data_IF_410939114674
#
_entry.id   IF_410939114674
#
_cell.length_a   1.000
_cell.length_b   1.000
_cell.length_c   1.000
_cell.angle_alpha   90.00
_cell.angle_beta   90.00
_cell.angle_gamma   90.00
#
_symmetry.space_group_name_H-M   'P 1'
#
loop_
_entity.id
_entity.type
_entity.pdbx_description
1 polymer ?
2 non-polymer ?
3 non-polymer ?
4 water ?
#
# COMPACT_ATOMS: atom_id res chain seq x y z
N UNK A 3 24.12 -1.07 -25.53
CA UNK A 3 23.77 -0.43 -24.23
C UNK A 3 23.82 -1.48 -23.10
N UNK A 4 24.86 -1.38 -22.27
CA UNK A 4 25.09 -2.20 -21.05
C UNK A 4 25.91 -1.35 -20.04
N UNK A 5 25.53 -1.36 -18.77
CA UNK A 5 26.02 -0.33 -17.80
C UNK A 5 26.62 -0.93 -16.50
N UNK A 6 27.43 -0.16 -15.76
CA UNK A 6 27.83 -0.56 -14.38
C UNK A 6 26.68 -0.33 -13.37
N UNK A 7 25.91 0.75 -13.51
CA UNK A 7 24.85 1.03 -12.52
C UNK A 7 23.56 0.25 -12.80
N UNK A 8 22.78 0.05 -11.75
CA UNK A 8 21.43 -0.51 -11.86
C UNK A 8 20.47 0.68 -11.73
N UNK A 9 19.57 0.82 -12.69
CA UNK A 9 18.76 2.02 -12.78
C UNK A 9 17.33 1.74 -12.35
N UNK A 10 16.87 2.52 -11.40
CA UNK A 10 15.58 2.32 -10.79
C UNK A 10 14.77 3.61 -10.94
N UNK A 11 13.65 3.52 -11.67
CA UNK A 11 12.79 4.69 -11.83
C UNK A 11 11.67 4.58 -10.83
N UNK A 12 11.42 5.64 -10.09
CA UNK A 12 10.31 5.68 -9.14
C UNK A 12 9.36 6.84 -9.43
N UNK A 13 8.08 6.53 -9.62
CA UNK A 13 7.08 7.59 -9.73
C UNK A 13 6.20 7.50 -8.51
N UNK A 14 6.17 8.58 -7.73
CA UNK A 14 5.29 8.65 -6.58
C UNK A 14 4.60 10.00 -6.49
N UNK A 15 3.64 10.11 -5.59
CA UNK A 15 2.85 11.29 -5.50
C UNK A 15 3.37 12.16 -4.35
N UNK A 16 4.03 13.24 -4.70
CA UNK A 16 4.56 14.14 -3.71
C UNK A 16 3.92 15.54 -3.71
N UNK A 17 2.95 15.78 -4.60
CA UNK A 17 2.14 16.98 -4.58
C UNK A 17 0.66 16.58 -4.61
N UNK A 18 -0.16 17.45 -4.03
CA UNK A 18 -1.58 17.22 -4.03
C UNK A 18 -1.94 16.42 -2.80
N UNK A 19 -3.22 16.04 -2.68
CA UNK A 19 -3.72 15.33 -1.50
C UNK A 19 -2.99 14.01 -1.22
N UNK A 20 -2.59 13.28 -2.26
CA UNK A 20 -1.96 11.97 -2.03
C UNK A 20 -0.48 12.09 -1.62
N UNK A 21 0.04 13.31 -1.46
CA UNK A 21 1.37 13.50 -0.92
C UNK A 21 1.48 12.92 0.49
N UNK A 22 0.35 12.68 1.19
CA UNK A 22 0.39 12.08 2.52
C UNK A 22 0.95 10.66 2.42
N UNK A 23 0.79 10.04 1.25
CA UNK A 23 1.35 8.71 0.99
C UNK A 23 2.72 8.76 0.32
N UNK A 24 2.91 9.63 -0.65
CA UNK A 24 4.15 9.60 -1.42
C UNK A 24 5.33 10.25 -0.73
N UNK A 25 5.10 11.21 0.15
CA UNK A 25 6.22 11.88 0.82
C UNK A 25 6.99 10.93 1.74
N UNK A 26 6.29 10.12 2.56
CA UNK A 26 7.03 9.13 3.34
C UNK A 26 7.71 8.06 2.47
N UNK A 27 7.09 7.69 1.34
CA UNK A 27 7.73 6.78 0.40
C UNK A 27 9.04 7.36 -0.16
N UNK A 28 9.03 8.64 -0.55
CA UNK A 28 10.21 9.30 -1.01
C UNK A 28 11.27 9.44 0.11
N UNK A 29 10.85 9.85 1.27
CA UNK A 29 11.75 10.02 2.41
C UNK A 29 12.48 8.71 2.80
N UNK A 30 11.81 7.56 2.68
CA UNK A 30 12.40 6.29 3.06
C UNK A 30 13.56 5.94 2.13
N UNK A 31 13.61 6.53 0.94
CA UNK A 31 14.72 6.29 -0.02
C UNK A 31 16.07 6.73 0.53
N UNK A 32 16.07 7.59 1.54
CA UNK A 32 17.32 7.98 2.19
C UNK A 32 17.95 6.78 2.88
N UNK A 33 17.14 5.79 3.29
CA UNK A 33 17.60 4.72 4.12
C UNK A 33 17.73 3.38 3.43
N UNK A 34 17.64 3.33 2.10
CA UNK A 34 17.76 2.06 1.39
C UNK A 34 19.18 1.89 0.84
N UNK A 35 19.47 0.69 0.32
CA UNK A 35 20.79 0.44 -0.25
C UNK A 35 21.16 1.46 -1.34
N UNK A 36 22.42 1.88 -1.36
CA UNK A 36 22.95 2.72 -2.43
C UNK A 36 23.72 1.93 -3.53
N UNK A 37 23.95 0.65 -3.27
CA UNK A 37 24.72 -0.27 -4.17
C UNK A 37 24.21 -1.67 -3.91
N UNK A 38 24.14 -2.49 -4.96
CA UNK A 38 23.84 -3.91 -4.84
C UNK A 38 24.91 -4.69 -5.65
N UNK A 39 25.55 -5.67 -5.01
CA UNK A 39 26.68 -6.42 -5.64
C UNK A 39 27.85 -5.53 -6.08
N UNK A 40 28.01 -4.39 -5.43
CA UNK A 40 29.00 -3.41 -5.81
C UNK A 40 28.59 -2.52 -6.98
N UNK A 41 27.41 -2.73 -7.53
CA UNK A 41 26.96 -1.87 -8.61
C UNK A 41 26.21 -0.75 -7.99
N UNK A 42 26.55 0.50 -8.33
CA UNK A 42 25.72 1.53 -7.71
C UNK A 42 24.29 1.57 -8.24
N UNK A 43 23.37 2.00 -7.39
CA UNK A 43 21.96 2.14 -7.79
C UNK A 43 21.72 3.60 -8.20
N UNK A 44 21.26 3.81 -9.43
CA UNK A 44 20.90 5.15 -9.90
C UNK A 44 19.38 5.20 -9.76
N UNK A 45 18.90 5.99 -8.81
CA UNK A 45 17.46 6.06 -8.47
C UNK A 45 16.93 7.41 -8.95
N UNK A 46 16.00 7.38 -9.91
CA UNK A 46 15.41 8.57 -10.44
C UNK A 46 13.99 8.65 -9.88
N UNK A 47 13.68 9.73 -9.16
CA UNK A 47 12.37 9.92 -8.51
C UNK A 47 11.60 11.09 -9.19
N UNK A 48 10.42 10.79 -9.74
CA UNK A 48 9.54 11.76 -10.39
C UNK A 48 8.14 11.81 -9.70
N UNK A 49 7.62 13.02 -9.55
CA UNK A 49 6.26 13.25 -9.00
C UNK A 49 5.27 13.02 -10.14
N UNK A 50 4.15 12.40 -9.81
CA UNK A 50 3.04 12.27 -10.77
C UNK A 50 1.79 13.03 -10.36
N UNK A 51 1.82 13.62 -9.17
CA UNK A 51 0.69 14.32 -8.60
C UNK A 51 -0.56 13.48 -8.38
N UNK A 52 -0.47 12.17 -8.48
CA UNK A 52 -1.62 11.30 -8.34
C UNK A 52 -2.33 11.05 -9.69
N UNK A 53 -1.80 11.61 -10.75
CA UNK A 53 -2.50 11.63 -12.04
C UNK A 53 -2.02 10.46 -12.93
N UNK A 54 -2.94 9.60 -13.39
CA UNK A 54 -2.52 8.49 -14.23
C UNK A 54 -1.84 8.94 -15.54
N UNK A 55 -2.21 10.08 -16.12
CA UNK A 55 -1.50 10.54 -17.30
C UNK A 55 -0.05 10.89 -17.03
N UNK A 56 0.18 11.63 -15.95
CA UNK A 56 1.54 11.93 -15.51
C UNK A 56 2.37 10.66 -15.19
N UNK A 57 1.77 9.68 -14.50
CA UNK A 57 2.43 8.43 -14.16
C UNK A 57 2.82 7.69 -15.40
N UNK A 58 1.96 7.71 -16.42
CA UNK A 58 2.22 7.05 -17.69
C UNK A 58 3.43 7.68 -18.38
N UNK A 59 3.47 9.02 -18.39
CA UNK A 59 4.57 9.74 -19.00
C UNK A 59 5.85 9.45 -18.22
N UNK A 60 5.80 9.51 -16.89
CA UNK A 60 7.00 9.26 -16.07
C UNK A 60 7.54 7.85 -16.31
N UNK A 61 6.66 6.84 -16.23
CA UNK A 61 7.06 5.47 -16.46
C UNK A 61 7.70 5.28 -17.82
N UNK A 62 7.12 5.86 -18.88
CA UNK A 62 7.72 5.71 -20.20
C UNK A 62 9.09 6.42 -20.28
N UNK A 63 9.19 7.59 -19.69
CA UNK A 63 10.50 8.29 -19.61
C UNK A 63 11.57 7.39 -18.95
N UNK A 64 11.21 6.64 -17.89
CA UNK A 64 12.16 5.74 -17.25
C UNK A 64 12.63 4.66 -18.19
N UNK A 65 11.72 4.14 -18.99
CA UNK A 65 12.09 3.16 -20.02
C UNK A 65 12.94 3.74 -21.10
N UNK A 66 12.48 4.83 -21.71
CA UNK A 66 13.17 5.31 -22.93
C UNK A 66 14.37 6.22 -22.62
N UNK A 67 14.24 7.22 -21.75
CA UNK A 67 15.37 8.07 -21.42
C UNK A 67 16.34 7.39 -20.47
N UNK A 68 15.84 6.78 -19.42
CA UNK A 68 16.75 6.33 -18.38
C UNK A 68 17.17 4.87 -18.55
N UNK A 69 16.54 4.17 -19.46
CA UNK A 69 16.80 2.75 -19.67
C UNK A 69 16.71 1.93 -18.36
N UNK A 70 15.64 2.15 -17.59
CA UNK A 70 15.50 1.54 -16.28
C UNK A 70 15.47 0.01 -16.36
N UNK A 71 16.06 -0.61 -15.34
CA UNK A 71 16.01 -2.06 -15.11
C UNK A 71 14.74 -2.41 -14.31
N UNK A 72 14.26 -1.48 -13.49
CA UNK A 72 13.11 -1.73 -12.62
C UNK A 72 12.40 -0.39 -12.48
N UNK A 73 11.07 -0.42 -12.50
CA UNK A 73 10.29 0.78 -12.22
C UNK A 73 9.40 0.53 -11.03
N UNK A 74 9.20 1.54 -10.22
CA UNK A 74 8.37 1.42 -9.03
C UNK A 74 7.34 2.57 -8.98
N UNK A 75 6.18 2.27 -8.41
CA UNK A 75 5.19 3.28 -8.13
C UNK A 75 3.80 2.75 -8.43
N UNK A 76 2.77 3.56 -8.21
CA UNK A 76 2.84 4.92 -7.72
C UNK A 76 2.29 4.84 -6.31
N UNK A 77 1.82 5.96 -5.77
CA UNK A 77 1.34 6.05 -4.36
C UNK A 77 -0.13 5.64 -4.11
N UNK A 78 -0.94 5.71 -5.14
CA UNK A 78 -2.39 5.43 -5.06
C UNK A 78 -2.70 4.63 -6.29
N UNK A 79 -3.86 3.97 -6.29
CA UNK A 79 -4.14 2.94 -7.28
C UNK A 79 -4.27 3.40 -8.76
N UNK A 80 -4.97 4.52 -9.04
CA UNK A 80 -5.13 4.84 -10.52
C UNK A 80 -3.83 5.05 -11.28
N UNK A 81 -2.88 5.84 -10.72
CA UNK A 81 -1.61 5.92 -11.43
C UNK A 81 -0.81 4.62 -11.39
N UNK A 82 -1.02 3.76 -10.38
CA UNK A 82 -0.34 2.51 -10.29
C UNK A 82 -0.76 1.59 -11.44
N UNK A 83 -2.04 1.61 -11.76
CA UNK A 83 -2.55 0.88 -12.91
C UNK A 83 -1.90 1.37 -14.20
N UNK A 84 -1.82 2.69 -14.34
CA UNK A 84 -1.10 3.27 -15.48
C UNK A 84 0.37 2.81 -15.60
N UNK A 85 1.13 2.81 -14.48
CA UNK A 85 2.52 2.37 -14.50
C UNK A 85 2.62 0.91 -14.95
N UNK A 86 1.69 0.10 -14.43
CA UNK A 86 1.67 -1.33 -14.77
C UNK A 86 1.42 -1.53 -16.28
N UNK A 87 0.57 -0.73 -16.87
CA UNK A 87 0.34 -0.81 -18.33
C UNK A 87 1.64 -0.58 -19.11
N UNK A 88 2.37 0.47 -18.75
CA UNK A 88 3.62 0.79 -19.42
C UNK A 88 4.68 -0.31 -19.23
N UNK A 89 4.85 -0.73 -17.97
CA UNK A 89 5.80 -1.79 -17.60
C UNK A 89 5.53 -3.06 -18.33
N UNK A 90 4.27 -3.45 -18.49
CA UNK A 90 3.98 -4.69 -19.19
C UNK A 90 4.22 -4.58 -20.68
N UNK A 91 4.06 -3.41 -21.23
CA UNK A 91 4.25 -3.23 -22.68
C UNK A 91 5.76 -3.11 -22.99
N UNK A 92 6.47 -2.42 -22.12
CA UNK A 92 7.91 -2.24 -22.25
C UNK A 92 8.74 -3.44 -21.78
N UNK A 93 8.12 -4.40 -21.05
CA UNK A 93 8.82 -5.54 -20.46
C UNK A 93 9.90 -5.12 -19.46
N UNK A 94 9.48 -4.31 -18.48
CA UNK A 94 10.34 -3.88 -17.42
C UNK A 94 9.68 -4.30 -16.12
N UNK A 95 10.44 -4.88 -15.19
CA UNK A 95 9.85 -5.23 -13.90
C UNK A 95 9.31 -4.02 -13.17
N UNK A 96 8.15 -4.17 -12.56
CA UNK A 96 7.44 -3.09 -11.88
C UNK A 96 7.03 -3.56 -10.52
N UNK A 97 7.49 -2.84 -9.52
CA UNK A 97 7.08 -3.04 -8.15
C UNK A 97 6.08 -1.94 -7.78
N UNK A 98 4.82 -2.32 -7.61
CA UNK A 98 3.73 -1.38 -7.30
C UNK A 98 3.81 -0.97 -5.83
N UNK A 99 3.64 0.32 -5.52
CA UNK A 99 3.61 0.84 -4.18
C UNK A 99 2.20 1.17 -3.68
N UNK A 100 1.17 0.78 -4.45
CA UNK A 100 -0.23 0.87 -4.07
C UNK A 100 -0.89 -0.43 -4.52
N UNK A 101 -2.00 -0.81 -3.86
CA UNK A 101 -2.64 -2.02 -4.31
C UNK A 101 -3.19 -1.77 -5.73
N UNK A 102 -3.25 -2.80 -6.53
CA UNK A 102 -3.92 -2.66 -7.78
C UNK A 102 -4.47 -3.98 -8.18
N UNK A 103 -5.49 -3.94 -9.05
CA UNK A 103 -6.10 -5.12 -9.61
C UNK A 103 -5.14 -5.78 -10.59
N UNK A 104 -4.74 -6.98 -10.24
CA UNK A 104 -3.93 -7.81 -11.13
C UNK A 104 -4.86 -8.47 -12.14
N UNK A 105 -4.63 -8.22 -13.40
CA UNK A 105 -5.32 -8.94 -14.42
C UNK A 105 -4.23 -9.65 -15.17
N UNK A 106 -4.58 -10.57 -16.08
CA UNK A 106 -3.58 -11.26 -16.92
C UNK A 106 -2.70 -10.33 -17.70
N UNK A 107 -3.21 -9.19 -18.14
CA UNK A 107 -2.43 -8.25 -18.92
C UNK A 107 -1.35 -7.52 -18.08
N UNK A 108 -1.45 -7.56 -16.76
CA UNK A 108 -0.56 -6.84 -15.86
C UNK A 108 0.35 -7.76 -15.05
N UNK A 109 0.02 -9.05 -15.03
CA UNK A 109 0.64 -10.02 -14.11
C UNK A 109 2.07 -10.38 -14.47
N UNK A 110 2.43 -10.36 -15.76
CA UNK A 110 3.75 -10.82 -16.12
C UNK A 110 4.85 -9.94 -15.51
N UNK A 111 4.72 -8.61 -15.58
CA UNK A 111 5.81 -7.71 -15.21
C UNK A 111 5.58 -6.98 -13.93
N UNK A 112 4.40 -7.09 -13.31
CA UNK A 112 4.07 -6.33 -12.09
C UNK A 112 3.97 -7.23 -10.82
N UNK A 113 4.59 -6.79 -9.73
CA UNK A 113 4.29 -7.36 -8.40
C UNK A 113 3.87 -6.18 -7.56
N UNK A 114 3.29 -6.45 -6.41
CA UNK A 114 2.84 -5.37 -5.52
C UNK A 114 3.32 -5.55 -4.11
N UNK A 115 3.75 -4.45 -3.48
CA UNK A 115 4.21 -4.48 -2.13
C UNK A 115 3.11 -4.35 -1.07
N UNK A 116 2.09 -3.46 -1.28
CA UNK A 116 1.04 -3.35 -0.23
C UNK A 116 0.27 -4.63 -0.10
N UNK A 117 -0.25 -4.88 1.10
CA UNK A 117 -1.05 -6.07 1.36
C UNK A 117 -2.29 -6.14 0.42
N UNK A 118 -2.57 -7.32 -0.13
CA UNK A 118 -3.75 -7.39 -0.99
C UNK A 118 -5.02 -7.15 -0.15
N UNK A 119 -6.04 -6.60 -0.80
CA UNK A 119 -7.29 -6.25 -0.12
C UNK A 119 -7.89 -7.46 0.62
N UNK A 120 -7.92 -8.65 -0.01
CA UNK A 120 -8.58 -9.75 0.69
C UNK A 120 -7.96 -10.15 2.01
N UNK A 121 -6.64 -10.01 2.14
CA UNK A 121 -5.95 -10.33 3.38
C UNK A 121 -6.36 -9.31 4.44
N UNK A 122 -6.43 -8.05 4.05
CA UNK A 122 -6.81 -7.01 5.00
C UNK A 122 -8.30 -7.07 5.34
N UNK A 123 -9.13 -7.41 4.36
CA UNK A 123 -10.54 -7.47 4.61
C UNK A 123 -10.85 -8.57 5.61
N UNK A 124 -10.19 -9.71 5.42
CA UNK A 124 -10.39 -10.85 6.32
C UNK A 124 -10.21 -10.44 7.78
N UNK A 125 -9.16 -9.71 8.11
CA UNK A 125 -8.91 -9.34 9.52
C UNK A 125 -10.00 -8.37 10.01
N UNK A 126 -10.52 -7.51 9.13
CA UNK A 126 -11.57 -6.58 9.52
C UNK A 126 -12.90 -7.32 9.70
N UNK A 127 -13.23 -8.21 8.77
CA UNK A 127 -14.58 -8.84 8.81
C UNK A 127 -14.67 -9.81 10.00
N UNK A 128 -13.56 -10.47 10.33
CA UNK A 128 -13.50 -11.33 11.54
C UNK A 128 -13.72 -10.56 12.81
N UNK A 129 -13.15 -9.36 12.91
CA UNK A 129 -13.39 -8.51 14.06
C UNK A 129 -14.84 -8.11 14.12
N UNK A 130 -15.43 -7.84 12.97
CA UNK A 130 -16.86 -7.52 12.93
C UNK A 130 -17.69 -8.62 13.56
N UNK A 131 -17.43 -9.85 13.13
CA UNK A 131 -18.19 -10.99 13.61
C UNK A 131 -17.97 -11.14 15.10
N UNK A 132 -16.72 -11.02 15.54
CA UNK A 132 -16.40 -11.18 16.95
C UNK A 132 -17.08 -10.10 17.80
N UNK A 133 -17.43 -8.97 17.20
CA UNK A 133 -18.08 -7.90 17.93
C UNK A 133 -19.56 -7.71 17.65
N UNK A 134 -20.16 -8.80 17.19
CA UNK A 134 -21.60 -8.90 17.07
C UNK A 134 -22.14 -7.93 16.01
N UNK A 135 -21.41 -7.70 14.93
CA UNK A 135 -21.86 -6.84 13.83
C UNK A 135 -22.61 -7.71 12.81
N UNK A 136 -23.80 -7.29 12.41
CA UNK A 136 -24.63 -8.02 11.45
C UNK A 136 -24.84 -7.23 10.16
N UNK A 137 -25.09 -5.92 10.30
CA UNK A 137 -25.30 -5.06 9.15
C UNK A 137 -24.11 -4.08 8.98
N UNK A 138 -23.77 -3.82 7.72
CA UNK A 138 -22.62 -2.99 7.39
C UNK A 138 -22.94 -2.05 6.21
N UNK A 139 -22.49 -0.82 6.33
CA UNK A 139 -22.56 0.15 5.24
C UNK A 139 -21.19 0.42 4.71
N UNK A 140 -21.13 0.88 3.47
CA UNK A 140 -19.86 1.18 2.83
C UNK A 140 -19.84 2.59 2.25
N UNK A 141 -18.73 3.28 2.45
CA UNK A 141 -18.50 4.56 1.76
C UNK A 141 -17.08 4.51 1.23
N UNK A 142 -16.90 4.74 -0.07
CA UNK A 142 -15.56 4.64 -0.65
C UNK A 142 -15.42 5.39 -1.93
N UNK A 143 -14.20 5.45 -2.42
CA UNK A 143 -13.94 6.16 -3.65
C UNK A 143 -14.74 5.58 -4.82
N UNK A 144 -15.13 6.45 -5.74
CA UNK A 144 -15.72 6.06 -7.04
C UNK A 144 -14.60 5.75 -8.03
N UNK A 145 -13.70 4.84 -7.66
CA UNK A 145 -12.64 4.40 -8.59
C UNK A 145 -12.21 2.98 -8.23
N UNK A 146 -11.09 2.52 -8.82
CA UNK A 146 -10.69 1.11 -8.74
C UNK A 146 -10.35 0.69 -7.28
N UNK A 147 -9.78 1.59 -6.49
CA UNK A 147 -9.53 1.27 -5.07
C UNK A 147 -10.83 1.04 -4.27
N UNK A 148 -11.79 1.95 -4.44
CA UNK A 148 -13.10 1.82 -3.81
C UNK A 148 -13.83 0.59 -4.28
N UNK A 149 -13.66 0.25 -5.57
CA UNK A 149 -14.21 -1.01 -6.09
C UNK A 149 -13.61 -2.28 -5.48
N UNK A 150 -12.28 -2.34 -5.37
CA UNK A 150 -11.58 -3.49 -4.78
C UNK A 150 -12.15 -3.79 -3.43
N UNK A 151 -12.28 -2.74 -2.63
CA UNK A 151 -12.82 -2.89 -1.28
C UNK A 151 -14.26 -3.27 -1.23
N UNK A 152 -15.08 -2.60 -2.02
CA UNK A 152 -16.50 -2.90 -1.99
C UNK A 152 -16.71 -4.35 -2.46
N UNK A 153 -16.03 -4.74 -3.53
CA UNK A 153 -16.18 -6.10 -4.07
C UNK A 153 -15.76 -7.20 -3.07
N UNK A 154 -14.73 -6.94 -2.29
CA UNK A 154 -14.31 -7.83 -1.23
C UNK A 154 -15.28 -7.92 -0.08
N UNK A 155 -15.79 -6.76 0.37
CA UNK A 155 -16.79 -6.71 1.43
C UNK A 155 -17.99 -7.55 0.99
N UNK A 156 -18.39 -7.43 -0.25
CA UNK A 156 -19.55 -8.13 -0.73
C UNK A 156 -19.26 -9.64 -0.79
N UNK A 157 -18.14 -10.03 -1.39
CA UNK A 157 -17.82 -11.45 -1.55
C UNK A 157 -17.45 -12.13 -0.22
N UNK A 158 -16.41 -11.65 0.44
CA UNK A 158 -16.04 -12.23 1.74
C UNK A 158 -17.05 -11.94 2.80
N UNK A 159 -17.52 -10.71 2.81
CA UNK A 159 -18.38 -10.23 3.86
C UNK A 159 -19.66 -11.02 3.93
N UNK A 160 -20.38 -11.13 2.82
CA UNK A 160 -21.65 -11.87 2.82
C UNK A 160 -21.44 -13.35 3.13
N UNK A 161 -20.39 -13.95 2.60
CA UNK A 161 -20.08 -15.36 2.85
C UNK A 161 -19.85 -15.74 4.34
N UNK A 162 -19.44 -14.79 5.20
CA UNK A 162 -19.41 -15.09 6.65
C UNK A 162 -20.53 -14.41 7.47
N UNK A 163 -21.63 -14.08 6.80
CA UNK A 163 -22.85 -13.63 7.48
C UNK A 163 -22.88 -12.16 7.87
N UNK A 164 -22.49 -11.30 6.93
CA UNK A 164 -22.69 -9.87 7.03
C UNK A 164 -23.69 -9.41 5.96
N UNK A 165 -24.55 -8.47 6.30
CA UNK A 165 -25.49 -7.92 5.33
C UNK A 165 -25.10 -6.50 4.93
N UNK A 166 -24.91 -6.24 3.64
CA UNK A 166 -24.64 -4.88 3.21
C UNK A 166 -25.95 -4.17 3.02
N UNK A 167 -26.13 -3.04 3.72
CA UNK A 167 -27.41 -2.36 3.71
C UNK A 167 -27.34 -0.98 3.03
N UNK A 168 -26.12 -0.50 2.79
CA UNK A 168 -25.91 0.79 2.15
C UNK A 168 -24.55 0.87 1.49
N UNK A 169 -24.50 1.47 0.31
CA UNK A 169 -23.27 1.71 -0.41
C UNK A 169 -23.29 3.11 -0.96
N UNK A 170 -22.26 3.88 -0.64
CA UNK A 170 -22.13 5.23 -1.12
C UNK A 170 -20.71 5.43 -1.66
N UNK A 171 -20.53 6.31 -2.63
CA UNK A 171 -19.24 6.63 -3.14
C UNK A 171 -18.97 8.14 -3.12
N UNK A 172 -17.69 8.49 -3.14
CA UNK A 172 -17.26 9.88 -3.33
C UNK A 172 -15.99 9.94 -4.16
N UNK A 173 -15.69 11.14 -4.66
CA UNK A 173 -14.51 11.35 -5.47
C UNK A 173 -13.36 11.83 -4.59
N UNK A 174 -12.14 11.40 -4.92
CA UNK A 174 -11.00 11.73 -4.08
C UNK A 174 -10.93 13.18 -3.70
N UNK A 175 -11.17 14.11 -4.66
CA UNK A 175 -11.02 15.55 -4.36
C UNK A 175 -12.16 16.19 -3.57
N UNK A 176 -13.25 15.48 -3.36
CA UNK A 176 -14.44 16.05 -2.74
C UNK A 176 -14.13 16.62 -1.34
N UNK A 177 -14.60 17.84 -1.05
CA UNK A 177 -14.44 18.41 0.31
C UNK A 177 -15.62 18.13 1.23
N UNK A 178 -16.72 17.66 0.67
CA UNK A 178 -17.92 17.31 1.44
C UNK A 178 -18.44 15.94 1.03
N UNK A 179 -18.92 15.17 2.02
CA UNK A 179 -19.65 13.93 1.75
C UNK A 179 -20.99 13.92 2.50
N UNK A 180 -21.57 15.13 2.65
CA UNK A 180 -22.79 15.33 3.41
C UNK A 180 -23.93 14.43 2.91
N UNK A 181 -24.14 14.43 1.58
CA UNK A 181 -25.19 13.63 0.94
C UNK A 181 -25.07 12.14 1.27
N UNK A 182 -23.86 11.63 1.12
CA UNK A 182 -23.59 10.20 1.35
C UNK A 182 -23.81 9.85 2.83
N UNK A 183 -23.28 10.68 3.74
CA UNK A 183 -23.38 10.44 5.19
C UNK A 183 -24.83 10.42 5.66
N UNK A 184 -25.66 11.31 5.12
CA UNK A 184 -27.09 11.32 5.48
C UNK A 184 -27.76 9.97 5.18
N UNK A 185 -27.49 9.40 4.02
CA UNK A 185 -28.07 8.12 3.66
C UNK A 185 -27.51 6.95 4.47
N UNK A 186 -26.22 7.00 4.81
CA UNK A 186 -25.63 5.99 5.70
C UNK A 186 -26.22 6.04 7.10
N UNK A 187 -26.36 7.24 7.66
CA UNK A 187 -26.93 7.33 9.03
C UNK A 187 -28.41 6.92 9.02
N UNK A 188 -29.13 7.27 7.96
CA UNK A 188 -30.51 6.83 7.77
C UNK A 188 -30.65 5.30 7.72
N UNK A 189 -29.79 4.62 6.97
CA UNK A 189 -29.76 3.16 6.99
C UNK A 189 -29.37 2.58 8.38
N UNK A 190 -28.65 3.36 9.19
CA UNK A 190 -28.20 2.94 10.52
C UNK A 190 -27.61 1.52 10.62
N UNK A 191 -26.52 1.24 9.87
CA UNK A 191 -25.85 -0.05 10.02
C UNK A 191 -25.11 -0.14 11.35
N UNK A 192 -24.88 -1.37 11.79
CA UNK A 192 -24.07 -1.63 12.98
C UNK A 192 -22.61 -1.14 12.82
N UNK A 193 -22.10 -1.13 11.59
CA UNK A 193 -20.74 -0.78 11.28
C UNK A 193 -20.66 -0.18 9.91
N UNK A 194 -19.63 0.63 9.68
CA UNK A 194 -19.38 1.20 8.36
C UNK A 194 -17.92 0.96 8.00
N UNK A 195 -17.70 0.52 6.76
CA UNK A 195 -16.37 0.42 6.24
C UNK A 195 -16.11 1.57 5.31
N UNK A 196 -14.97 2.23 5.51
CA UNK A 196 -14.59 3.38 4.72
C UNK A 196 -13.48 2.89 3.79
N UNK A 197 -13.75 2.89 2.50
CA UNK A 197 -12.79 2.52 1.47
C UNK A 197 -12.05 3.70 0.88
N UNK A 198 -11.07 4.20 1.62
CA UNK A 198 -10.36 5.40 1.22
C UNK A 198 -8.93 5.37 1.74
N UNK A 199 -8.25 6.48 1.62
CA UNK A 199 -6.83 6.53 1.99
C UNK A 199 -6.42 7.95 2.36
N UNK A 200 -5.34 8.02 3.11
CA UNK A 200 -4.68 9.26 3.39
C UNK A 200 -5.61 10.26 4.03
N UNK A 201 -5.52 11.51 3.59
CA UNK A 201 -6.40 12.58 4.07
C UNK A 201 -7.90 12.32 3.84
N UNK A 202 -8.25 11.91 2.62
CA UNK A 202 -9.64 11.61 2.28
C UNK A 202 -10.25 10.61 3.25
N UNK A 203 -9.46 9.64 3.77
CA UNK A 203 -10.00 8.63 4.73
C UNK A 203 -10.63 9.29 5.97
N UNK A 204 -10.09 10.43 6.37
CA UNK A 204 -10.55 11.14 7.57
C UNK A 204 -11.85 11.95 7.37
N UNK A 205 -12.22 12.22 6.11
CA UNK A 205 -13.42 12.97 5.80
C UNK A 205 -14.70 12.17 6.16
N UNK A 206 -14.82 10.91 5.70
CA UNK A 206 -15.99 10.20 6.26
C UNK A 206 -15.93 9.98 7.76
N UNK A 207 -14.74 9.76 8.31
CA UNK A 207 -14.62 9.53 9.76
C UNK A 207 -15.25 10.69 10.54
N UNK A 208 -14.85 11.92 10.21
CA UNK A 208 -15.32 13.08 10.96
C UNK A 208 -16.79 13.41 10.64
N UNK A 209 -17.14 13.33 9.36
CA UNK A 209 -18.52 13.60 8.98
C UNK A 209 -19.47 12.60 9.59
N UNK A 210 -19.12 11.32 9.60
CA UNK A 210 -20.04 10.34 10.19
C UNK A 210 -20.30 10.67 11.66
N UNK A 211 -19.24 10.87 12.42
CA UNK A 211 -19.42 11.20 13.86
C UNK A 211 -20.10 12.53 14.10
N UNK A 212 -19.71 13.55 13.33
CA UNK A 212 -20.38 14.86 13.46
C UNK A 212 -21.89 14.79 13.14
N UNK A 213 -22.27 13.90 12.22
CA UNK A 213 -23.67 13.64 11.90
C UNK A 213 -24.37 12.68 12.87
N UNK A 214 -23.65 12.21 13.88
CA UNK A 214 -24.28 11.46 14.97
C UNK A 214 -24.26 9.95 14.81
N UNK A 215 -23.47 9.41 13.87
CA UNK A 215 -23.32 7.95 13.77
C UNK A 215 -22.59 7.43 15.03
N UNK A 216 -23.16 6.40 15.65
CA UNK A 216 -22.56 5.82 16.86
C UNK A 216 -22.17 4.34 16.68
N UNK A 217 -22.21 3.80 15.46
CA UNK A 217 -21.72 2.43 15.22
C UNK A 217 -20.20 2.35 15.07
N UNK A 218 -19.66 1.15 14.83
CA UNK A 218 -18.22 0.97 14.61
C UNK A 218 -17.82 1.45 13.25
N UNK A 219 -16.64 2.08 13.15
CA UNK A 219 -16.12 2.48 11.85
C UNK A 219 -14.83 1.73 11.61
N UNK A 220 -14.73 1.16 10.42
CA UNK A 220 -13.57 0.44 9.98
C UNK A 220 -12.87 1.16 8.85
N UNK A 221 -11.54 1.22 8.95
CA UNK A 221 -10.71 1.82 7.94
C UNK A 221 -9.70 0.83 7.35
N UNK A 222 -9.34 1.09 6.10
CA UNK A 222 -8.39 0.26 5.36
C UNK A 222 -6.95 0.68 5.65
N UNK A 223 -6.04 -0.14 5.15
CA UNK A 223 -4.61 0.10 5.32
C UNK A 223 -4.10 1.34 4.58
N UNK A 224 -4.89 1.86 3.65
CA UNK A 224 -4.60 3.17 3.07
C UNK A 224 -4.66 4.30 4.07
N UNK A 225 -5.24 4.07 5.24
CA UNK A 225 -5.36 5.13 6.24
C UNK A 225 -4.26 5.08 7.32
N UNK A 226 -3.33 4.13 7.21
CA UNK A 226 -2.40 3.78 8.31
C UNK A 226 -1.15 4.69 8.46
N UNK A 227 -1.39 5.94 8.82
CA UNK A 227 -0.34 6.82 9.32
C UNK A 227 -0.88 7.72 10.43
N UNK A 228 0.04 8.31 11.20
CA UNK A 228 -0.32 9.26 12.27
C UNK A 228 -1.17 10.44 11.79
N UNK A 229 -1.10 10.75 10.50
CA UNK A 229 -1.81 11.88 9.91
C UNK A 229 -3.31 11.68 9.98
N UNK A 230 -3.78 10.45 9.88
CA UNK A 230 -5.23 10.18 10.08
C UNK A 230 -5.69 10.65 11.45
N UNK A 231 -4.91 10.39 12.48
CA UNK A 231 -5.30 10.78 13.83
C UNK A 231 -5.26 12.30 13.95
N UNK A 232 -4.22 12.90 13.35
CA UNK A 232 -4.08 14.36 13.36
C UNK A 232 -5.28 15.05 12.78
N UNK A 233 -5.77 14.54 11.65
CA UNK A 233 -6.90 15.15 10.94
C UNK A 233 -8.23 14.88 11.64
N UNK A 234 -8.47 13.62 12.01
CA UNK A 234 -9.78 13.23 12.56
C UNK A 234 -9.96 13.59 14.02
N UNK A 235 -8.86 13.69 14.78
CA UNK A 235 -8.96 14.08 16.18
C UNK A 235 -9.81 13.08 16.94
N UNK A 236 -10.63 13.58 17.86
CA UNK A 236 -11.43 12.70 18.71
C UNK A 236 -12.35 11.75 17.93
N UNK A 237 -12.77 12.15 16.73
CA UNK A 237 -13.56 11.25 15.88
C UNK A 237 -12.85 9.98 15.51
N UNK A 238 -11.52 9.94 15.57
CA UNK A 238 -10.76 8.70 15.31
C UNK A 238 -10.85 7.68 16.45
N UNK A 239 -11.33 8.08 17.63
CA UNK A 239 -11.37 7.15 18.74
C UNK A 239 -12.19 5.89 18.43
N UNK A 240 -11.65 4.74 18.82
CA UNK A 240 -12.28 3.46 18.61
C UNK A 240 -12.31 2.93 17.18
N UNK A 241 -11.71 3.64 16.23
CA UNK A 241 -11.68 3.17 14.86
C UNK A 241 -10.94 1.82 14.84
N UNK A 242 -11.33 0.94 13.93
CA UNK A 242 -10.57 -0.27 13.69
C UNK A 242 -9.91 -0.13 12.35
N UNK A 243 -8.62 -0.47 12.28
CA UNK A 243 -7.85 -0.23 11.06
C UNK A 243 -6.87 -1.39 10.77
N UNK A 244 -6.94 -1.94 9.57
CA UNK A 244 -5.95 -2.89 9.05
C UNK A 244 -4.62 -2.15 8.87
N UNK A 245 -3.50 -2.74 9.30
CA UNK A 245 -2.18 -2.25 8.93
C UNK A 245 -1.14 -3.33 8.80
N UNK A 246 -0.01 -2.95 8.21
CA UNK A 246 1.13 -3.83 8.18
C UNK A 246 1.77 -3.87 9.56
N UNK A 247 2.59 -4.88 9.83
CA UNK A 247 3.27 -5.03 11.14
C UNK A 247 4.39 -4.01 11.42
N UNK A 248 4.81 -3.25 10.40
CA UNK A 248 5.79 -2.17 10.63
C UNK A 248 5.27 -1.10 11.57
N UNK A 249 3.96 -1.05 11.77
CA UNK A 249 3.43 -0.12 12.73
C UNK A 249 3.81 -0.51 14.18
N UNK A 250 4.21 -1.77 14.43
CA UNK A 250 4.61 -2.17 15.80
C UNK A 250 5.68 -3.30 15.88
N UNK A 251 6.90 -3.06 15.37
CA UNK A 251 7.96 -4.06 15.46
C UNK A 251 8.30 -4.44 16.89
N UNK A 252 8.11 -3.50 17.80
CA UNK A 252 8.43 -3.73 19.22
C UNK A 252 7.54 -4.80 19.80
N UNK A 253 6.31 -4.89 19.30
CA UNK A 253 5.36 -5.84 19.82
C UNK A 253 5.53 -7.22 19.24
N UNK A 254 6.41 -7.36 18.25
CA UNK A 254 6.65 -8.66 17.59
C UNK A 254 7.68 -9.53 18.38
N UNK A 255 7.55 -10.84 18.25
CA UNK A 255 8.56 -11.77 18.79
C UNK A 255 9.85 -11.67 17.99
N UNK A 256 10.97 -11.90 18.67
CA UNK A 256 12.26 -11.98 17.99
C UNK A 256 12.23 -13.02 16.87
N UNK A 257 11.34 -14.02 16.94
CA UNK A 257 11.20 -15.03 15.87
C UNK A 257 10.44 -14.54 14.62
N UNK A 258 9.81 -13.37 14.67
CA UNK A 258 9.20 -12.77 13.46
C UNK A 258 10.27 -12.28 12.50
N UNK A 259 10.21 -12.76 11.26
CA UNK A 259 11.14 -12.32 10.19
C UNK A 259 11.00 -10.84 9.84
N UNK A 260 9.83 -10.28 10.10
CA UNK A 260 9.54 -8.88 9.91
C UNK A 260 10.18 -7.92 10.91
N UNK A 261 10.65 -8.45 12.04
CA UNK A 261 11.04 -7.57 13.15
C UNK A 261 12.30 -6.76 12.89
N UNK A 262 13.39 -7.43 12.51
CA UNK A 262 14.65 -6.72 12.28
C UNK A 262 14.51 -5.67 11.17
N UNK A 263 13.87 -6.02 10.04
CA UNK A 263 13.70 -4.98 9.01
C UNK A 263 12.82 -3.78 9.45
N UNK A 264 11.75 -4.06 10.19
CA UNK A 264 10.90 -3.01 10.78
C UNK A 264 11.66 -2.09 11.70
N UNK A 265 12.47 -2.68 12.55
CA UNK A 265 13.34 -1.89 13.45
C UNK A 265 14.36 -1.07 12.72
N UNK A 266 14.96 -1.64 11.70
CA UNK A 266 15.94 -0.89 10.88
C UNK A 266 15.26 0.34 10.29
N UNK A 267 14.16 0.17 9.55
CA UNK A 267 13.50 1.32 8.94
C UNK A 267 13.02 2.35 9.98
N UNK A 268 12.27 1.88 10.97
CA UNK A 268 11.72 2.79 11.96
C UNK A 268 12.77 3.53 12.71
N UNK A 269 13.87 2.88 13.06
CA UNK A 269 14.97 3.59 13.75
C UNK A 269 15.55 4.73 12.90
N UNK A 270 15.77 4.46 11.61
CA UNK A 270 16.28 5.49 10.69
C UNK A 270 15.25 6.61 10.54
N UNK A 271 14.01 6.24 10.22
CA UNK A 271 12.95 7.22 9.92
C UNK A 271 12.68 8.10 11.13
N UNK A 272 12.55 7.46 12.28
CA UNK A 272 12.17 8.17 13.49
C UNK A 272 13.34 8.93 14.10
N UNK A 273 14.57 8.57 13.78
CA UNK A 273 15.73 9.36 14.21
C UNK A 273 15.71 10.72 13.49
N UNK A 274 15.30 10.71 12.21
CA UNK A 274 15.25 11.98 11.45
C UNK A 274 13.96 12.78 11.69
N UNK A 275 12.81 12.09 11.72
CA UNK A 275 11.48 12.74 11.71
C UNK A 275 10.68 12.67 13.05
N UNK A 276 11.25 12.01 14.06
CA UNK A 276 10.76 12.00 15.43
C UNK A 276 9.98 10.73 15.79
N UNK A 277 9.79 10.50 17.09
CA UNK A 277 8.96 9.39 17.62
C UNK A 277 7.60 9.28 16.96
N UNK A 278 7.24 8.08 16.55
CA UNK A 278 5.92 7.82 15.99
C UNK A 278 5.62 8.47 14.69
N UNK A 279 6.68 8.74 13.93
CA UNK A 279 6.51 9.18 12.56
C UNK A 279 6.50 7.99 11.59
N UNK A 280 6.63 6.76 12.11
CA UNK A 280 6.58 5.57 11.27
C UNK A 280 5.28 5.55 10.45
N UNK A 281 5.29 4.93 9.28
CA UNK A 281 4.07 4.75 8.50
C UNK A 281 4.10 3.53 7.63
N UNK A 282 2.90 3.12 7.23
CA UNK A 282 2.63 2.00 6.35
C UNK A 282 3.34 2.29 5.05
N UNK A 283 3.42 3.56 4.70
CA UNK A 283 3.78 3.97 3.30
C UNK A 283 5.29 4.00 3.08
N UNK A 284 6.02 4.57 4.04
CA UNK A 284 7.50 4.50 4.09
C UNK A 284 7.99 3.07 3.95
N UNK A 285 7.29 2.16 4.57
CA UNK A 285 7.68 0.79 4.58
C UNK A 285 7.62 0.17 3.22
N UNK A 286 6.69 0.60 2.36
CA UNK A 286 6.58 -0.04 1.04
C UNK A 286 7.77 0.22 0.15
N UNK A 287 8.22 1.47 0.11
CA UNK A 287 9.42 1.75 -0.69
C UNK A 287 10.68 1.09 -0.08
N UNK A 288 10.82 1.12 1.25
CA UNK A 288 11.90 0.45 1.92
C UNK A 288 11.91 -1.05 1.58
N UNK A 289 10.73 -1.68 1.64
CA UNK A 289 10.57 -3.09 1.35
C UNK A 289 10.86 -3.46 -0.10
N UNK A 290 10.48 -2.61 -1.03
CA UNK A 290 10.84 -2.77 -2.44
C UNK A 290 12.33 -2.91 -2.60
N UNK A 291 13.11 -2.12 -1.89
CA UNK A 291 14.54 -2.26 -1.94
C UNK A 291 15.07 -3.56 -1.29
N UNK A 292 14.38 -4.03 -0.26
CA UNK A 292 14.70 -5.33 0.32
C UNK A 292 14.51 -6.43 -0.67
N UNK A 293 13.46 -6.33 -1.49
CA UNK A 293 13.24 -7.29 -2.56
C UNK A 293 14.39 -7.23 -3.58
N UNK A 294 14.77 -6.02 -3.97
CA UNK A 294 15.86 -5.84 -4.92
C UNK A 294 17.17 -6.41 -4.39
N UNK A 295 17.44 -6.19 -3.11
CA UNK A 295 18.63 -6.79 -2.48
C UNK A 295 18.69 -8.31 -2.65
N UNK A 296 17.53 -8.98 -2.69
CA UNK A 296 17.48 -10.45 -2.92
C UNK A 296 17.54 -10.78 -4.40
N UNK A 297 16.76 -10.12 -5.23
CA UNK A 297 16.66 -10.52 -6.63
C UNK A 297 17.76 -10.00 -7.57
N UNK A 298 18.29 -8.81 -7.31
CA UNK A 298 19.34 -8.28 -8.18
C UNK A 298 20.64 -9.16 -8.22
N UNK A 299 21.14 -9.63 -7.05
CA UNK A 299 22.30 -10.49 -7.13
C UNK A 299 22.06 -11.77 -7.95
N UNK A 300 20.84 -12.30 -7.95
CA UNK A 300 20.53 -13.47 -8.79
C UNK A 300 20.63 -13.10 -10.27
N UNK A 301 20.07 -11.94 -10.63
CA UNK A 301 20.09 -11.47 -12.04
C UNK A 301 21.49 -11.15 -12.48
N UNK A 302 22.34 -10.67 -11.56
CA UNK A 302 23.75 -10.33 -11.88
C UNK A 302 24.58 -11.54 -12.22
N UNK A 303 24.16 -12.71 -11.79
CA UNK A 303 24.92 -13.90 -12.10
C UNK A 303 24.94 -14.21 -13.58
N UNK A 304 23.86 -13.87 -14.29
CA UNK A 304 23.59 -14.31 -15.64
C UNK A 304 23.37 -13.22 -16.67
N UNK A 305 23.35 -11.96 -16.26
CA UNK A 305 22.97 -10.89 -17.17
C UNK A 305 23.57 -9.56 -16.75
N UNK A 306 23.81 -8.71 -17.72
CA UNK A 306 24.39 -7.38 -17.49
C UNK A 306 23.30 -6.34 -17.28
N UNK A 307 23.44 -5.49 -16.27
CA UNK A 307 22.48 -4.41 -16.14
C UNK A 307 22.31 -3.60 -17.44
N UNK A 308 21.11 -3.08 -17.67
CA UNK A 308 20.81 -2.23 -18.82
C UNK A 308 20.38 -3.02 -20.03
N UNK A 309 20.17 -4.34 -19.86
CA UNK A 309 19.84 -5.23 -20.97
C UNK A 309 18.49 -5.90 -20.76
N UNK A 310 17.84 -6.27 -21.85
CA UNK A 310 16.61 -7.03 -21.74
C UNK A 310 16.83 -8.37 -20.97
N UNK A 311 17.95 -9.01 -21.20
CA UNK A 311 18.29 -10.22 -20.44
C UNK A 311 18.31 -9.97 -18.92
N UNK A 312 18.76 -8.81 -18.47
CA UNK A 312 18.77 -8.49 -17.05
C UNK A 312 17.32 -8.32 -16.53
N UNK A 313 16.48 -7.59 -17.29
CA UNK A 313 15.09 -7.40 -16.97
C UNK A 313 14.37 -8.75 -16.85
N UNK A 314 14.66 -9.63 -17.80
CA UNK A 314 14.06 -10.96 -17.80
C UNK A 314 14.57 -11.78 -16.58
N UNK A 315 15.86 -11.65 -16.23
CA UNK A 315 16.44 -12.36 -15.06
C UNK A 315 15.84 -11.89 -13.73
N UNK A 316 15.60 -10.61 -13.61
CA UNK A 316 14.86 -10.06 -12.44
C UNK A 316 13.44 -10.63 -12.40
N UNK A 317 12.74 -10.67 -13.55
CA UNK A 317 11.40 -11.18 -13.56
C UNK A 317 11.41 -12.61 -13.03
N UNK A 318 12.32 -13.44 -13.52
CA UNK A 318 12.37 -14.86 -13.11
C UNK A 318 12.78 -15.01 -11.63
N UNK A 319 13.69 -14.14 -11.17
CA UNK A 319 14.17 -14.19 -9.79
C UNK A 319 13.05 -13.83 -8.79
N UNK A 320 12.12 -12.95 -9.21
CA UNK A 320 10.99 -12.58 -8.32
C UNK A 320 10.19 -13.82 -7.93
N UNK A 321 10.14 -14.81 -8.81
CA UNK A 321 9.36 -16.00 -8.55
C UNK A 321 10.21 -17.12 -7.97
N UNK A 322 11.53 -17.10 -8.20
CA UNK A 322 12.38 -18.22 -7.77
C UNK A 322 12.86 -18.00 -6.35
N UNK A 323 13.00 -16.76 -5.94
CA UNK A 323 13.51 -16.43 -4.62
C UNK A 323 12.33 -16.41 -3.69
N UNK A 324 12.34 -17.25 -2.67
CA UNK A 324 11.24 -17.39 -1.73
C UNK A 324 11.57 -16.77 -0.40
N UNK A 325 10.51 -16.42 0.32
CA UNK A 325 10.59 -15.90 1.67
C UNK A 325 11.51 -14.69 1.81
N UNK A 326 11.16 -13.64 1.14
CA UNK A 326 11.94 -12.41 1.20
C UNK A 326 11.42 -11.63 2.42
N UNK A 327 12.25 -11.48 3.44
CA UNK A 327 11.82 -10.87 4.67
C UNK A 327 11.84 -9.36 4.48
N UNK A 328 10.83 -8.66 4.91
CA UNK A 328 10.80 -7.21 4.79
C UNK A 328 10.02 -6.69 5.98
N UNK A 329 9.88 -5.38 6.08
CA UNK A 329 9.17 -4.82 7.25
C UNK A 329 7.67 -5.12 7.29
N UNK A 330 7.02 -5.21 6.12
CA UNK A 330 5.55 -5.35 6.05
C UNK A 330 5.11 -6.79 5.90
N UNK A 331 6.05 -7.70 5.67
CA UNK A 331 5.69 -9.10 5.48
C UNK A 331 6.86 -9.91 4.92
N UNK A 332 6.57 -11.18 4.61
CA UNK A 332 7.52 -12.11 4.04
C UNK A 332 6.95 -12.50 2.67
N UNK A 333 7.67 -12.15 1.61
CA UNK A 333 7.16 -12.18 0.24
C UNK A 333 7.60 -13.46 -0.49
N UNK A 334 6.65 -14.18 -1.06
CA UNK A 334 6.93 -15.28 -1.97
C UNK A 334 6.04 -15.14 -3.20
N UNK A 335 6.52 -14.45 -4.20
CA UNK A 335 5.75 -14.25 -5.42
C UNK A 335 5.71 -15.53 -6.24
N UNK A 336 4.62 -15.72 -6.98
CA UNK A 336 4.57 -16.80 -7.94
C UNK A 336 4.05 -16.21 -9.27
N UNK A 337 3.99 -17.02 -10.30
CA UNK A 337 3.48 -16.53 -11.58
C UNK A 337 2.04 -16.05 -11.49
N UNK A 338 1.27 -16.59 -10.57
CA UNK A 338 -0.09 -16.14 -10.36
C UNK A 338 -0.34 -15.29 -9.12
N UNK A 339 0.47 -15.41 -8.07
CA UNK A 339 0.32 -14.57 -6.87
C UNK A 339 1.34 -13.43 -6.93
N UNK A 340 0.88 -12.26 -7.27
CA UNK A 340 1.74 -11.14 -7.54
C UNK A 340 1.90 -10.25 -6.33
N UNK A 341 1.32 -10.67 -5.22
CA UNK A 341 1.49 -9.99 -3.93
C UNK A 341 2.37 -10.78 -2.99
N UNK A 342 2.23 -12.11 -3.00
CA UNK A 342 3.16 -13.02 -2.32
C UNK A 342 3.13 -13.03 -0.79
N UNK A 343 2.02 -12.54 -0.21
CA UNK A 343 1.92 -12.37 1.25
C UNK A 343 0.95 -13.33 1.97
N UNK A 344 1.13 -13.44 3.30
CA UNK A 344 0.30 -14.25 4.15
C UNK A 344 0.04 -13.53 5.48
N UNK A 345 -0.39 -14.27 6.49
CA UNK A 345 -0.78 -13.65 7.77
C UNK A 345 0.28 -12.88 8.51
N UNK A 346 1.54 -13.16 8.23
CA UNK A 346 2.59 -12.42 8.88
C UNK A 346 2.62 -10.93 8.41
N UNK A 347 1.80 -10.60 7.41
CA UNK A 347 1.82 -9.28 6.81
C UNK A 347 0.76 -8.33 7.32
N UNK A 348 0.04 -8.66 8.40
CA UNK A 348 -0.94 -7.72 8.90
C UNK A 348 -1.23 -7.84 10.34
N UNK A 349 -1.65 -6.71 10.90
CA UNK A 349 -2.10 -6.63 12.26
C UNK A 349 -3.37 -5.76 12.26
N UNK A 350 -4.11 -5.76 13.36
CA UNK A 350 -5.26 -4.86 13.47
C UNK A 350 -4.94 -3.79 14.51
N UNK A 351 -5.24 -2.53 14.15
CA UNK A 351 -5.02 -1.40 15.03
C UNK A 351 -6.34 -0.76 15.47
N UNK A 352 -6.30 -0.15 16.64
CA UNK A 352 -7.34 0.78 17.07
C UNK A 352 -6.67 2.08 17.49
N UNK A 353 -7.49 3.09 17.81
CA UNK A 353 -6.98 4.35 18.29
C UNK A 353 -7.57 4.55 19.67
N UNK A 354 -6.69 4.82 20.63
CA UNK A 354 -7.05 5.10 22.02
C UNK A 354 -6.21 6.26 22.54
N UNK A 355 -6.91 7.26 23.09
CA UNK A 355 -6.33 8.53 23.51
C UNK A 355 -5.32 9.07 22.51
N UNK A 356 -5.72 9.09 21.25
CA UNK A 356 -4.93 9.72 20.21
C UNK A 356 -3.68 8.98 19.73
N UNK A 357 -3.53 7.70 20.09
CA UNK A 357 -2.39 6.87 19.62
C UNK A 357 -2.86 5.57 19.01
N UNK A 358 -2.07 4.99 18.10
CA UNK A 358 -2.37 3.65 17.64
C UNK A 358 -2.02 2.58 18.68
N UNK A 359 -2.89 1.60 18.84
CA UNK A 359 -2.69 0.52 19.79
C UNK A 359 -3.08 -0.76 19.08
N UNK A 360 -2.27 -1.82 19.22
CA UNK A 360 -2.52 -3.06 18.51
C UNK A 360 -3.66 -3.80 19.22
N UNK A 361 -4.61 -4.34 18.46
CA UNK A 361 -5.72 -5.09 19.05
C UNK A 361 -5.24 -6.54 19.17
N UNK A 362 -5.07 -7.00 20.41
CA UNK A 362 -4.26 -8.20 20.74
C UNK A 362 -5.16 -9.40 21.03
X LIG B 1 -5.49 4.33 -3.05
X LIG B 1 -5.67 4.14 -4.27
X LIG B 1 -4.94 3.29 -2.15
X LIG B 1 -3.87 3.64 -1.47
X LIG B 1 -3.09 2.66 -0.60
X LIG B 1 -1.72 2.84 -0.49
X LIG B 1 -0.95 1.97 0.25
X LIG B 1 -1.53 0.84 0.97
X LIG B 1 -2.91 0.65 0.85
X LIG B 1 -3.65 1.57 0.06
X LIG B 1 -0.72 0.04 1.71
X LIG B 1 0.38 2.23 0.34
X LIG B 1 -5.65 5.47 -2.56
X LIG C 1 -6.66 10.83 -1.85
X LIG C 1 -5.91 10.36 -3.01
X LIG C 1 -5.80 11.59 -0.80
X LIG C 1 -6.63 12.22 0.20
X LIG C 1 -4.83 10.73 0.02
X LIG C 1 -4.16 11.54 1.05
#
# INVERSE_FOLDING_TARGET
SNAETNEITIGITVTTTGPAAALGIPERNALEFVAKEIGGHPLKVIVLDDGGDPTAATTNARRFVTESKADVIMGSSVTPPTVAVSNVANEAQVPHIALAPLPITPERAKWSVAMPQPIPIMGKVLYEHMKKNNIKTVGYIGYSDSYGDLWFNDLKKQGEAMGLKIVAEERFARPDTSVAGQVLKLVAANPDAILVGASGTAAALPQTSLRERGYKGLIYQTHGAASMDFIRIAGKSAEGVLMASGPVMDPEGQDDSALTKKPGLELNTAYEAKYGPNSRSQFAAHSFDAFKVLERVVPVALKTAKPGTQEFREAIRKALVSEKDIAASQGVYSFTETDRYGLDDRSRILLTVKDGKYVMVK
DHC C1 O1 C2 C3 C1' C2' C3' C4' C5' C6' O4' O3' O2
GOL C1 O1 C2 O2 C3 O3
#
